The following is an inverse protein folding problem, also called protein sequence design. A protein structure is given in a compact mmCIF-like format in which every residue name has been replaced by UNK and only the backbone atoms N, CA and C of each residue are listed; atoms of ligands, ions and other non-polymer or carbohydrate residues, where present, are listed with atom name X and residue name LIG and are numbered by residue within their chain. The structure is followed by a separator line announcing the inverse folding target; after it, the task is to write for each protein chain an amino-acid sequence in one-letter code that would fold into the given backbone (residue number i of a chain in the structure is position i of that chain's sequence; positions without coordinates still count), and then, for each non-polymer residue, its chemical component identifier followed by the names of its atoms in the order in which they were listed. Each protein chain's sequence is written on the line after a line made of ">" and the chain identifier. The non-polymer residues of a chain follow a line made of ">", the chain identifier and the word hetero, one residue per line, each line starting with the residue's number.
data_IF_805363729030
#
_entry.id   IF_805363729030
#
_cell.length_a   1.000
_cell.length_b   1.000
_cell.length_c   1.000
_cell.angle_alpha   90.00
_cell.angle_beta   90.00
_cell.angle_gamma   90.00
#
_symmetry.space_group_name_H-M   'P 1'
#
loop_
_entity.id
_entity.type
_entity.pdbx_description
1 polymer ?
#
# COMPACT_ATOMS: atom_id res chain seq x y z
N UNK A 1 10.63 -7.81 -35.51
CA UNK A 1 10.18 -8.20 -34.19
C UNK A 1 10.73 -9.59 -34.15
N UNK A 2 11.16 -10.15 -33.01
CA UNK A 2 11.22 -11.06 -32.77
C UNK A 2 10.11 -11.89 -32.10
N UNK A 3 9.34 -13.30 -32.52
CA UNK A 3 8.43 -13.72 -32.39
C UNK A 3 7.90 -14.66 -31.18
N UNK A 4 7.20 -13.95 -30.13
CA UNK A 4 7.19 -13.91 -29.07
C UNK A 4 6.44 -16.17 -29.00
N UNK A 5 7.02 -17.15 -29.13
CA UNK A 5 6.41 -18.54 -28.87
C UNK A 5 5.21 -18.79 -28.44
N UNK A 6 4.25 -19.16 -29.24
CA UNK A 6 2.73 -19.04 -28.64
C UNK A 6 2.66 -20.03 -27.89
N UNK A 7 3.13 -19.98 -26.48
CA UNK A 7 2.81 -21.15 -25.70
C UNK A 7 1.43 -21.67 -24.91
N UNK A 8 1.33 -22.47 -25.95
CA UNK A 8 -0.06 -23.07 -25.72
C UNK A 8 -0.46 -24.58 -25.24
N UNK A 9 -0.31 -24.68 -23.72
CA UNK A 9 -0.54 -25.98 -22.71
C UNK A 9 -2.08 -26.37 -22.73
N UNK A 10 -2.67 -27.46 -23.22
CA UNK A 10 -3.80 -28.11 -23.64
C UNK A 10 -4.84 -26.50 -23.90
N UNK A 11 -4.37 -25.92 -25.15
CA UNK A 11 -4.85 -25.50 -26.26
C UNK A 11 -5.69 -24.02 -25.52
N UNK A 12 -5.16 -23.72 -23.91
CA UNK A 12 -5.35 -22.26 -23.45
C UNK A 12 -4.01 -21.53 -23.93
N UNK A 13 -4.33 -20.48 -24.07
CA UNK A 13 -2.55 -19.07 -23.91
C UNK A 13 -2.09 -19.21 -22.90
N UNK A 14 -0.99 -19.34 -22.66
CA UNK A 14 -0.62 -18.71 -21.48
C UNK A 14 0.04 -17.74 -21.37
N UNK A 15 -0.07 -17.14 -20.32
CA UNK A 15 1.09 -15.48 -20.59
C UNK A 15 1.37 -16.03 -19.27
N UNK A 16 2.74 -15.98 -19.81
CA UNK A 16 4.49 -15.86 -19.34
C UNK A 16 4.88 -14.35 -18.89
N UNK A 17 5.01 -14.28 -17.80
CA UNK A 17 5.65 -12.78 -17.22
C UNK A 17 7.21 -13.25 -18.01
N UNK A 18 7.92 -13.82 -17.95
CA UNK A 18 9.06 -14.05 -18.41
C UNK A 18 9.49 -15.11 -18.69
N UNK A 19 10.13 -15.59 -19.82
CA UNK A 19 10.93 -16.49 -20.34
C UNK A 19 12.09 -16.70 -19.74
N UNK A 20 12.79 -15.76 -19.67
CA UNK A 20 14.35 -15.22 -19.14
C UNK A 20 14.18 -14.97 -17.18
N UNK A 21 14.61 -16.85 -16.75
CA UNK A 21 14.85 -16.35 -15.30
C UNK A 21 15.64 -15.73 -14.45
N UNK A 22 16.83 -15.33 -15.23
CA UNK A 22 17.71 -15.00 -14.95
C UNK A 22 17.48 -12.90 -14.72
N UNK A 23 16.78 -13.00 -16.03
CA UNK A 23 15.46 -11.40 -16.07
C UNK A 23 14.81 -11.00 -14.51
N UNK A 24 14.14 -11.93 -14.35
CA UNK A 24 13.21 -11.69 -13.23
C UNK A 24 13.73 -12.37 -12.18
N UNK A 25 14.62 -13.04 -11.67
CA UNK A 25 15.23 -13.16 -10.77
C UNK A 25 16.05 -11.28 -10.40
N UNK A 26 16.80 -10.63 -11.39
CA UNK A 26 17.21 -9.30 -10.89
C UNK A 26 16.40 -8.72 -10.69
N UNK A 27 15.14 -7.87 -12.01
CA UNK A 27 14.59 -7.54 -11.30
C UNK A 27 13.80 -7.35 -9.96
N UNK A 28 13.16 -8.56 -9.16
CA UNK A 28 12.67 -8.91 -7.96
C UNK A 28 13.48 -8.95 -7.19
N UNK A 29 14.98 -8.62 -7.03
CA UNK A 29 16.25 -8.53 -6.15
C UNK A 29 15.99 -7.02 -6.25
N UNK A 30 16.18 -6.53 -7.12
CA UNK A 30 16.43 -4.85 -7.42
C UNK A 30 14.92 -4.41 -6.77
N UNK A 31 13.96 -4.51 -7.13
CA UNK A 31 12.70 -4.04 -6.29
C UNK A 31 12.40 -4.06 -4.89
N UNK A 32 12.82 -5.61 -4.33
CA UNK A 32 13.54 -5.62 -2.78
C UNK A 32 14.21 -4.81 -2.29
N UNK A 33 15.18 -4.76 -2.70
CA UNK A 33 15.88 -3.89 -1.88
C UNK A 33 15.75 -2.87 -1.90
N UNK A 34 15.25 -1.84 -3.05
CA UNK A 34 14.97 -0.63 -3.39
C UNK A 34 13.60 -0.65 -2.44
N UNK A 35 12.92 -1.15 -1.98
CA UNK A 35 11.50 -1.07 -1.17
C UNK A 35 12.45 -1.29 0.03
N UNK A 36 13.11 -2.13 0.34
CA UNK A 36 13.79 -2.24 2.40
C UNK A 36 14.82 -0.38 2.51
N UNK A 37 15.55 0.19 1.64
CA UNK A 37 15.90 0.78 1.61
C UNK A 37 15.12 2.28 1.71
N UNK A 38 13.94 2.37 1.04
CA UNK A 38 12.69 2.90 1.14
C UNK A 38 12.72 2.91 2.66
N UNK A 39 11.88 2.21 3.00
CA UNK A 39 11.35 1.90 4.04
C UNK A 39 12.51 2.30 5.30
N UNK A 40 13.39 1.83 5.31
CA UNK A 40 14.85 1.99 6.33
C UNK A 40 15.00 3.85 6.56
N UNK A 41 14.84 4.27 5.17
CA UNK A 41 15.29 5.45 5.09
C UNK A 41 13.68 6.69 5.91
N UNK A 42 12.88 6.09 5.53
CA UNK A 42 11.31 6.56 5.70
C UNK A 42 11.73 6.52 7.63
N UNK A 43 11.54 5.37 8.29
CA UNK A 43 12.04 5.39 9.87
C UNK A 43 12.83 6.02 10.25
N UNK A 44 13.68 6.54 10.18
CA UNK A 44 15.34 6.97 9.92
C UNK A 44 14.64 8.28 10.16
N UNK A 45 14.24 8.54 8.73
CA UNK A 45 14.26 10.22 8.77
C UNK A 45 12.81 10.76 9.69
N UNK A 46 11.89 9.96 9.88
CA UNK A 46 11.13 9.73 10.55
C UNK A 46 11.44 10.37 12.25
N UNK A 47 12.04 9.50 12.74
CA UNK A 47 12.30 9.60 14.08
C UNK A 47 13.23 10.34 14.55
N UNK A 48 14.20 10.26 13.29
CA UNK A 48 15.45 11.69 13.46
C UNK A 48 14.55 13.17 13.69
N UNK A 49 13.78 13.33 12.85
CA UNK A 49 12.79 15.02 12.93
C UNK A 49 11.87 14.76 14.05
N UNK A 50 11.36 14.02 14.88
CA UNK A 50 10.91 13.74 15.52
C UNK A 50 11.58 13.89 16.92
N UNK A 51 12.93 13.67 16.98
CA UNK A 51 13.99 13.74 18.37
C UNK A 51 14.11 15.11 18.18
N UNK A 52 14.70 15.91 17.03
CA UNK A 52 15.06 16.94 16.76
C UNK A 52 13.63 17.88 17.02
N UNK A 53 12.45 18.06 16.95
CA UNK A 53 11.65 18.45 17.25
C UNK A 53 11.23 18.65 18.45
N UNK A 54 11.50 17.43 19.26
CA UNK A 54 11.40 16.71 20.89
C UNK A 54 12.53 18.08 21.77
N UNK A 55 13.37 18.17 20.87
CA UNK A 55 14.37 18.57 21.29
C UNK A 55 14.73 20.24 21.02
N UNK A 56 13.65 21.04 20.42
CA UNK A 56 13.55 22.08 20.07
C UNK A 56 11.78 22.26 20.51
N UNK A 57 11.83 22.20 22.10
CA UNK A 57 10.95 22.19 23.26
C UNK A 57 10.20 23.52 23.40
N UNK A 58 11.02 24.49 22.95
CA UNK A 58 10.63 26.07 22.97
C UNK A 58 9.63 26.58 22.01
N UNK A 59 9.70 25.60 20.99
CA UNK A 59 8.99 25.88 19.64
C UNK A 59 7.68 25.17 19.63
N UNK A 60 7.28 23.91 20.69
CA UNK A 60 6.33 23.12 20.04
C UNK A 60 5.70 22.82 21.62
N UNK A 61 4.40 22.69 21.90
CA UNK A 61 3.92 22.11 23.26
C UNK A 61 4.24 20.71 22.79
N UNK A 62 4.42 20.33 24.63
CA UNK A 62 4.35 18.92 24.81
C UNK A 62 2.91 17.83 23.97
N UNK A 63 2.53 18.95 24.30
CA UNK A 63 0.96 18.26 23.90
C UNK A 63 0.93 17.39 22.54
N UNK A 64 1.83 19.01 21.49
CA UNK A 64 1.57 18.22 20.03
C UNK A 64 2.63 17.21 19.81
N UNK A 65 3.88 17.59 20.35
CA UNK A 65 5.28 16.10 20.76
C UNK A 65 4.39 14.93 21.06
N UNK A 66 3.81 15.12 21.87
CA UNK A 66 3.05 13.88 21.85
C UNK A 66 2.17 12.82 21.03
N UNK A 67 1.05 13.83 19.98
CA UNK A 67 0.22 13.35 18.95
C UNK A 67 1.04 12.89 18.51
N UNK A 68 2.10 13.67 17.59
CA UNK A 68 3.23 13.47 16.53
C UNK A 68 3.87 12.40 16.61
N UNK A 69 4.57 11.71 18.17
CA UNK A 69 4.97 10.77 18.84
C UNK A 69 4.12 9.14 18.42
N UNK A 70 2.43 9.74 18.87
CA UNK A 70 1.83 8.68 18.69
C UNK A 70 1.54 8.26 17.32
N UNK A 71 0.94 8.84 16.43
CA UNK A 71 1.32 9.31 15.10
C UNK A 71 2.23 8.63 14.13
N UNK A 72 3.31 8.71 14.29
CA UNK A 72 4.58 8.05 13.33
C UNK A 72 4.92 6.73 14.18
N UNK A 73 4.36 6.24 15.58
CA UNK A 73 4.72 4.87 16.23
C UNK A 73 3.43 4.07 15.18
N UNK A 74 2.12 5.05 15.69
CA UNK A 74 1.13 4.29 14.14
C UNK A 74 1.46 4.02 13.08
N UNK A 75 2.47 4.89 12.34
CA UNK A 75 2.47 4.58 10.76
C UNK A 75 3.53 3.51 10.55
N UNK A 76 4.64 3.36 11.86
CA UNK A 76 5.39 2.55 11.50
C UNK A 76 5.00 1.00 12.02
N UNK A 77 4.25 0.69 12.58
CA UNK A 77 3.15 -0.46 12.78
C UNK A 77 2.76 -0.56 11.71
N UNK A 78 1.56 0.12 10.93
CA UNK A 78 0.84 -0.11 9.96
C UNK A 78 2.15 -0.19 8.79
N UNK A 79 2.90 0.20 8.70
CA UNK A 79 3.80 0.11 7.53
C UNK A 79 4.55 -1.79 7.82
N UNK A 80 4.90 -1.83 9.32
CA UNK A 80 5.48 -3.58 8.99
C UNK A 80 4.29 -4.11 9.26
N UNK A 81 3.27 -4.14 8.98
CA UNK A 81 2.29 -4.86 8.71
C UNK A 81 1.94 -5.14 7.39
N UNK A 82 2.48 -4.39 6.43
CA UNK A 82 1.80 -4.08 4.64
C UNK A 82 3.16 -4.75 4.20
N UNK A 83 4.31 -4.74 4.72
CA UNK A 83 5.62 -5.07 4.76
C UNK A 83 5.51 -6.97 5.07
N UNK A 84 5.09 -6.98 5.97
CA UNK A 84 4.88 -8.46 6.24
C UNK A 84 3.97 -9.36 5.17
N UNK A 85 2.73 -8.96 4.76
CA UNK A 85 1.70 -9.09 3.90
C UNK A 85 2.43 -9.31 2.75
N UNK A 86 3.53 -8.67 2.16
CA UNK A 86 3.69 -8.54 1.14
C UNK A 86 5.40 -9.19 1.22
N UNK A 87 6.01 -9.59 1.89
CA UNK A 87 6.96 -10.64 2.03
C UNK A 87 6.95 -11.95 1.96
N UNK A 88 5.51 -12.67 1.93
CA UNK A 88 4.91 -13.80 1.78
C UNK A 88 4.61 -14.43 0.28
N UNK A 89 4.29 -13.32 -0.62
CA UNK A 89 4.27 -13.56 -2.13
C UNK A 89 5.89 -13.75 -2.76
N UNK A 90 6.63 -12.75 -2.06
CA UNK A 90 8.15 -13.01 -2.54
C UNK A 90 8.82 -13.89 -2.01
N UNK A 91 8.69 -14.48 -1.25
CA UNK A 91 9.12 -15.66 -0.49
C UNK A 91 8.83 -16.74 -1.56
N UNK A 92 7.84 -16.90 -1.55
CA UNK A 92 6.70 -18.43 -2.56
C UNK A 92 7.48 -17.53 -4.01
N UNK A 93 7.39 -16.77 -4.83
CA UNK A 93 8.40 -16.47 -6.05
C UNK A 93 9.60 -17.02 -5.64
N UNK A 94 10.44 -16.62 -4.97
CA UNK A 94 11.72 -17.06 -4.66
C UNK A 94 11.89 -18.30 -4.77
N UNK A 95 11.03 -19.42 -4.24
CA UNK A 95 11.10 -20.55 -3.72
C UNK A 95 10.74 -21.27 -5.02
N UNK A 96 9.53 -20.64 -5.98
CA UNK A 96 8.91 -21.50 -6.72
C UNK A 96 10.33 -21.71 -8.51
N UNK A 97 11.61 -20.44 -8.00
CA UNK A 97 12.23 -20.20 -8.84
C UNK A 97 13.77 -21.25 -8.33
N UNK A 98 13.77 -21.32 -7.36
CA UNK A 98 14.81 -22.11 -6.94
C UNK A 98 14.25 -23.71 -7.05
N UNK A 99 13.14 -23.85 -7.21
CA UNK A 99 12.77 -25.49 -6.67
C UNK A 99 12.40 -26.08 -8.73
N UNK A 100 12.16 -24.48 -9.37
CA UNK A 100 11.75 -25.31 -10.30
C UNK A 100 9.95 -25.24 -10.92
N UNK A 101 9.36 -25.22 -9.56
CA UNK A 101 8.13 -25.47 -9.39
C UNK A 101 7.14 -24.61 -9.48
N UNK A 102 6.65 -24.35 -10.98
CA UNK A 102 5.88 -22.83 -11.49
C UNK A 102 4.42 -23.20 -11.42
N UNK A 103 3.21 -22.80 -10.34
CA UNK A 103 1.95 -23.33 -10.56
C UNK A 103 1.74 -21.95 -10.92
N UNK A 104 0.90 -22.28 -11.91
CA UNK A 104 0.33 -20.52 -12.66
C UNK A 104 -0.64 -20.04 -11.65
N UNK A 105 -1.45 -20.71 -10.84
CA UNK A 105 -2.44 -20.13 -9.95
C UNK A 105 -2.41 -19.34 -8.95
N UNK A 106 -1.04 -20.03 -8.29
CA UNK A 106 -0.67 -19.77 -7.04
C UNK A 106 0.21 -18.36 -7.56
N UNK A 107 0.72 -17.63 -8.77
CA UNK A 107 1.64 -16.84 -9.48
C UNK A 107 0.98 -15.82 -9.88
N UNK A 108 -0.41 -16.04 -10.25
CA UNK A 108 -1.19 -15.12 -10.43
C UNK A 108 -1.95 -14.35 -9.57
N UNK A 109 -2.62 -15.21 -8.09
CA UNK A 109 -2.67 -14.93 -6.93
C UNK A 109 -1.92 -13.41 -6.88
N UNK A 110 -0.60 -14.48 -6.15
CA UNK A 110 1.12 -13.46 -5.70
C UNK A 110 0.58 -12.03 -6.58
N UNK A 111 0.56 -11.85 -8.03
CA UNK A 111 0.55 -10.71 -9.08
C UNK A 111 -1.13 -9.80 -8.77
N UNK A 112 -2.47 -10.70 -8.24
CA UNK A 112 -3.37 -9.72 -7.81
C UNK A 112 -2.90 -9.47 -6.28
N UNK A 113 -2.53 -10.01 -5.26
CA UNK A 113 -1.85 -9.71 -4.03
C UNK A 113 -0.79 -8.35 -4.48
N UNK A 114 -0.52 -8.48 -5.19
CA UNK A 114 1.20 -7.20 -5.16
C UNK A 114 0.17 -5.93 -6.44
N UNK A 115 -1.04 -6.61 -6.30
CA UNK A 115 -2.13 -4.96 -7.85
C UNK A 115 -2.63 -4.70 -6.20
N UNK A 116 -3.32 -5.14 -5.12
CA UNK A 116 -3.46 -4.56 -4.51
C UNK A 116 -3.57 -4.07 -3.18
N UNK A 117 -2.20 -4.33 -3.15
CA UNK A 117 -1.46 -4.34 -1.70
C UNK A 117 -1.59 -2.42 -1.42
N UNK A 118 -1.38 -1.52 -2.43
CA UNK A 118 -1.63 -0.22 -2.05
C UNK A 118 -3.03 0.46 -1.83
N UNK A 119 -3.76 -0.24 -2.36
CA UNK A 119 -5.12 -0.08 -2.13
C UNK A 119 -5.34 -0.31 -0.14
N UNK A 120 -4.83 -1.69 0.34
CA UNK A 120 -5.33 -2.12 1.14
C UNK A 120 -3.74 -1.16 1.96
N UNK A 121 -2.87 -1.09 1.94
CA UNK A 121 -2.06 0.06 2.64
C UNK A 121 -3.18 1.43 2.95
N UNK A 122 -3.62 1.97 2.12
CA UNK A 122 -4.71 3.28 2.45
C UNK A 122 -5.52 2.77 3.17
N UNK A 123 -6.48 1.76 3.13
CA UNK A 123 -7.43 1.09 3.74
C UNK A 123 -6.74 0.58 5.40
N UNK A 124 -6.21 0.41 5.70
CA UNK A 124 -5.65 0.04 6.44
C UNK A 124 -5.00 1.76 7.51
N UNK A 125 -4.63 1.89 6.79
CA UNK A 125 -4.25 3.81 7.09
C UNK A 125 -5.25 4.54 7.52
N UNK A 126 -6.33 3.99 6.86
CA UNK A 126 -7.65 5.04 7.13
C UNK A 126 -8.10 4.29 8.73
N UNK A 127 -8.54 3.20 8.75
CA UNK A 127 -8.86 2.22 9.88
C UNK A 127 -7.74 2.18 11.21
N UNK A 128 -6.33 2.26 11.00
CA UNK A 128 -5.71 2.12 12.57
C UNK A 128 -5.36 3.86 12.61
N UNK A 129 -5.47 4.85 11.81
CA UNK A 129 -5.04 6.06 12.54
C UNK A 129 -6.57 6.67 12.88
N UNK A 130 -6.64 7.10 13.81
CA UNK A 130 -7.91 7.84 14.63
C UNK A 130 -8.27 9.17 13.83
N UNK A 131 -6.82 10.06 13.42
CA UNK A 131 -7.07 11.47 12.97
C UNK A 131 -7.79 11.29 11.28
N UNK A 132 -7.08 10.35 10.70
CA UNK A 132 -7.05 9.74 9.14
C UNK A 132 -8.75 9.50 9.52
N UNK A 133 -9.23 8.44 10.07
CA UNK A 133 -10.91 8.03 10.53
C UNK A 133 -11.53 9.29 10.93
N UNK A 134 -11.03 10.26 11.58
CA UNK A 134 -12.12 11.41 11.95
C UNK A 134 -12.11 12.71 10.79
N UNK A 135 -11.20 12.86 9.74
CA UNK A 135 -11.15 13.53 8.86
C UNK A 135 -12.08 12.89 7.61
N UNK A 136 -11.76 11.80 7.47
CA UNK A 136 -12.89 11.02 6.24
C UNK A 136 -14.49 10.95 6.49
N UNK A 137 -14.73 10.69 7.81
CA UNK A 137 -15.84 10.32 8.38
C UNK A 137 -16.14 11.74 8.50
N UNK A 138 -15.80 12.73 8.69
CA UNK A 138 -16.32 14.18 8.58
C UNK A 138 -16.26 14.46 7.09
N UNK A 139 -15.59 13.96 5.97
CA UNK A 139 -15.30 14.63 4.48
C UNK A 139 -16.68 13.35 4.06
N UNK A 140 -17.16 12.19 4.48
CA UNK A 140 -18.17 11.18 3.64
C UNK A 140 -19.57 12.62 4.15
N UNK A 141 -19.59 12.62 5.80
CA UNK A 141 -20.95 13.15 6.53
C UNK A 141 -21.17 14.14 5.83
N UNK A 142 -20.46 15.32 5.48
CA UNK A 142 -20.42 17.01 4.93
C UNK A 142 -20.63 16.65 3.70
N UNK A 143 -20.45 15.56 2.72
CA UNK A 143 -20.39 15.90 1.66
C UNK A 143 -21.60 14.74 1.04
N UNK A 144 -22.54 14.09 1.91
CA UNK A 144 -23.75 13.19 2.28
C UNK A 144 -24.63 14.50 2.66
N UNK A 145 -24.20 15.20 3.51
CA UNK A 145 -25.19 16.51 4.07
C UNK A 145 -25.39 17.67 3.03
N UNK A 146 -24.70 17.98 2.43
CA UNK A 146 -24.95 18.84 1.45
C UNK A 146 -25.57 18.39 -0.10
N UNK A 147 -25.15 16.90 0.09
CA UNK A 147 -26.17 16.15 -1.33
C UNK A 147 -27.36 16.56 -0.99
N UNK A 148 -27.93 16.00 0.01
CA UNK A 148 -29.44 15.88 0.77
C UNK A 148 -29.65 16.89 0.56
N UNK A 149 -28.88 18.71 1.13
CA UNK A 149 -29.94 19.63 0.63
C UNK A 149 -29.68 20.19 -0.78
N UNK A 150 -28.98 19.63 -1.27
CA UNK A 150 -29.05 20.45 -2.55
C UNK A 150 -29.87 19.40 -3.29
N UNK A 151 -30.28 17.75 -2.77
CA UNK A 151 -31.59 17.60 -3.81
C UNK A 151 -32.86 18.08 -2.99
N UNK A 152 -33.07 18.17 -2.23
CA UNK A 152 -34.14 18.84 -1.88
C UNK A 152 -34.87 20.32 -1.95
N UNK A 153 -33.95 21.41 -2.44
CA UNK A 153 -33.67 22.38 -3.01
C UNK A 153 -35.02 22.67 -4.44
N UNK A 154 -35.00 21.89 -4.86
CA UNK A 154 -35.15 21.84 -6.47
C UNK A 154 -36.61 21.06 -5.95
N UNK A 155 -37.12 20.56 -5.50
CA UNK A 155 -38.19 19.85 -5.11
C UNK A 155 -38.99 20.66 -4.60
N UNK A 156 -38.65 21.40 -3.44
CA UNK A 156 -39.48 22.49 -2.47
C UNK A 156 -39.80 23.46 -3.83
N UNK A 157 -39.07 23.86 -4.36
CA UNK A 157 -39.26 25.27 -5.41
C UNK A 157 -40.40 24.53 -7.04
N UNK A 158 -40.70 23.57 -6.54
CA UNK A 158 -41.75 23.04 -7.89
C UNK A 158 -43.10 22.56 -6.77
N UNK A 159 -43.20 22.86 -5.71
CA UNK A 159 -44.19 22.61 -4.96
C UNK A 159 -44.67 24.31 -4.31
N UNK A 160 -44.49 25.18 -4.91
CA UNK A 160 -44.62 26.23 -4.66
C UNK A 160 -45.00 26.99 -6.32
#
# INVERSE_FOLDING_TARGET
>A
MPCTPELSYNGRPLFVLSLDQKQTLFLMLFMTTSTLIQAVTFVVLTFSKLQLRARKRSVISNRTLLIQQKFAIALSIQSFIVILLLVLPVIYLITTVLFEYYNQLINNLACVIFSIHGVLSTIFMIIVHQPYRQSTWQLISCRWRVNNESGLVPILSRLQ
#
